data_IF_490642001331
#
_entry.id   IF_490642001331
#
_cell.length_a   1.000
_cell.length_b   1.000
_cell.length_c   1.000
_cell.angle_alpha   90.00
_cell.angle_beta   90.00
_cell.angle_gamma   90.00
#
_symmetry.space_group_name_H-M   'P 1'
#
loop_
_entity.id
_entity.type
_entity.pdbx_description
1 polymer ?
#
# COMPACT_ATOMS: atom_id res chain seq x y z
N UNK A 1 -22.92 -22.35 5.80
CA UNK A 1 -22.35 -21.38 5.34
C UNK A 1 -22.96 -20.27 5.79
N UNK A 2 -22.35 -18.77 5.93
CA UNK A 2 -22.44 -17.93 6.67
C UNK A 2 -23.24 -16.72 5.95
N UNK A 3 -24.61 -16.78 6.66
CA UNK A 3 -25.33 -15.51 6.02
C UNK A 3 -24.45 -14.30 5.45
N UNK A 4 -24.50 -14.07 4.93
CA UNK A 4 -23.88 -12.77 4.61
C UNK A 4 -24.54 -11.33 4.96
N UNK A 5 -24.31 -10.83 5.30
CA UNK A 5 -24.99 -9.25 5.26
C UNK A 5 -25.55 -9.12 5.07
N UNK A 6 -26.49 -8.28 5.26
CA UNK A 6 -27.64 -7.11 4.07
C UNK A 6 -27.13 -6.15 3.55
N UNK A 7 -26.07 -5.32 4.02
CA UNK A 7 -25.26 -4.55 3.38
C UNK A 7 -24.89 -4.85 2.11
N UNK A 8 -23.69 -6.01 2.19
CA UNK A 8 -23.00 -6.99 1.28
C UNK A 8 -24.26 -7.85 0.16
N UNK A 9 -25.21 -8.13 0.47
CA UNK A 9 -25.98 -8.61 0.01
C UNK A 9 -26.91 -7.42 -1.64
N UNK A 10 -27.24 -6.46 -0.87
CA UNK A 10 -27.57 -5.11 -1.93
C UNK A 10 -26.74 -4.60 -2.14
N UNK A 11 -25.39 -4.51 -2.18
CA UNK A 11 -24.27 -3.64 -3.27
C UNK A 11 -24.12 -5.05 -4.60
N UNK A 12 -24.01 -6.47 -4.18
CA UNK A 12 -24.05 -7.44 -5.25
C UNK A 12 -25.36 -7.72 -5.80
N UNK A 13 -26.43 -7.44 -5.72
CA UNK A 13 -27.71 -7.66 -6.29
C UNK A 13 -27.75 -6.27 -7.25
N UNK A 14 -26.96 -5.17 -7.21
CA UNK A 14 -26.89 -3.93 -7.73
C UNK A 14 -25.88 -3.78 -9.43
N UNK A 15 -25.31 -4.95 -9.63
CA UNK A 15 -24.61 -5.38 -10.76
C UNK A 15 -24.32 -7.04 -10.91
N UNK A 16 -24.17 -7.25 -12.61
CA UNK A 16 -24.14 -8.57 -13.03
C UNK A 16 -22.61 -8.89 -12.69
N UNK A 17 -22.08 -10.19 -12.05
CA UNK A 17 -21.33 -10.34 -11.60
C UNK A 17 -19.84 -11.03 -12.63
N UNK A 18 -20.89 -11.43 -13.78
CA UNK A 18 -20.66 -12.14 -14.70
C UNK A 18 -20.53 -10.96 -16.51
N UNK A 19 -20.58 -10.02 -15.89
CA UNK A 19 -20.68 -8.77 -17.00
C UNK A 19 -19.57 -8.15 -16.69
N UNK A 20 -18.97 -7.71 -18.21
CA UNK A 20 -17.34 -7.24 -18.05
C UNK A 20 -17.72 -5.29 -18.07
N UNK A 21 -17.60 -4.59 -17.24
CA UNK A 21 -17.49 -3.57 -17.42
C UNK A 21 -16.30 -2.64 -17.34
N UNK A 22 -16.19 -1.32 -18.84
CA UNK A 22 -15.74 -0.74 -18.97
C UNK A 22 -15.28 -0.18 -17.10
N UNK A 23 -13.55 0.19 -17.47
CA UNK A 23 -13.06 0.68 -15.99
C UNK A 23 -13.57 2.26 -15.14
N UNK A 24 -14.21 2.68 -16.18
CA UNK A 24 -14.99 3.60 -15.44
C UNK A 24 -16.09 3.43 -14.54
N UNK A 25 -17.04 3.10 -15.46
CA UNK A 25 -18.61 2.51 -15.00
C UNK A 25 -18.30 1.38 -13.44
N UNK A 26 -17.00 0.52 -13.78
CA UNK A 26 -16.70 -0.25 -12.36
C UNK A 26 -16.61 0.32 -11.71
N UNK A 27 -15.73 1.31 -11.43
CA UNK A 27 -15.03 2.35 -10.55
C UNK A 27 -16.64 2.99 -9.95
N UNK A 28 -17.46 3.21 -10.75
CA UNK A 28 -18.96 3.79 -10.14
C UNK A 28 -19.39 2.91 -9.38
N UNK A 29 -19.99 1.62 -9.93
CA UNK A 29 -20.15 0.93 -8.86
C UNK A 29 -19.44 0.44 -7.48
N UNK A 30 -18.58 0.85 -7.50
CA UNK A 30 -17.38 0.25 -6.20
C UNK A 30 -17.69 1.54 -5.36
N UNK A 31 -18.03 2.73 -5.91
CA UNK A 31 -17.89 4.00 -5.14
C UNK A 31 -19.60 3.83 -4.78
N UNK A 32 -20.50 3.53 -4.87
CA UNK A 32 -22.06 3.11 -4.87
C UNK A 32 -22.21 2.44 -3.70
N UNK A 33 -21.04 1.05 -3.84
CA UNK A 33 -21.05 -0.03 -2.74
C UNK A 33 -20.39 0.09 -1.53
N UNK A 34 -19.59 1.01 -1.15
CA UNK A 34 -19.16 1.51 -0.01
C UNK A 34 -20.56 1.93 0.67
N UNK A 35 -19.95 1.16 2.13
CA UNK A 35 -21.22 0.98 3.44
C UNK A 35 -20.39 1.42 4.34
N UNK A 36 -18.91 1.48 4.60
CA UNK A 36 -18.19 1.94 5.52
C UNK A 36 -18.05 3.61 5.98
N UNK A 37 -18.26 4.28 7.33
CA UNK A 37 -18.12 5.40 7.48
C UNK A 37 -16.69 5.49 7.40
N UNK A 38 -15.43 5.51 6.95
CA UNK A 38 -14.76 5.62 6.62
C UNK A 38 -14.11 5.78 5.25
N UNK A 39 -12.75 5.80 4.88
CA UNK A 39 -12.28 5.80 3.44
C UNK A 39 -12.31 4.62 2.87
N UNK A 40 -12.47 3.65 1.85
CA UNK A 40 -12.51 2.44 1.94
C UNK A 40 -11.42 2.43 0.94
N UNK A 41 -10.93 1.58 1.14
CA UNK A 41 -9.37 0.89 -0.21
C UNK A 41 -10.39 0.62 -1.11
N UNK A 42 -9.46 0.58 -2.15
CA UNK A 42 -10.18 -0.27 -3.34
C UNK A 42 -8.98 -1.59 -3.79
N UNK A 43 -9.33 -2.57 -3.50
CA UNK A 43 -8.19 -3.52 -4.36
C UNK A 43 -8.77 -4.31 -5.37
N UNK A 44 -7.72 -4.73 -6.20
CA UNK A 44 -7.92 -5.74 -7.95
C UNK A 44 -7.74 -6.85 -7.43
N UNK A 45 -8.29 -7.94 -7.83
CA UNK A 45 -7.97 -8.98 -7.66
C UNK A 45 -8.11 -9.57 -9.08
N UNK A 46 -6.73 -9.98 -9.80
CA UNK A 46 -6.73 -10.42 -11.29
C UNK A 46 -6.03 -11.98 -10.52
N UNK A 47 -7.06 -12.80 -11.63
CA UNK A 47 -6.10 -14.13 -12.00
C UNK A 47 -5.09 -14.33 -13.06
N UNK A 48 -3.59 -14.76 -12.56
CA UNK A 48 -2.70 -15.03 -13.62
C UNK A 48 -2.93 -16.26 -14.25
N UNK A 49 -2.26 -16.33 -14.93
CA UNK A 49 -2.61 -17.49 -16.08
C UNK A 49 -1.07 -18.30 -15.26
N UNK A 50 -0.41 -18.33 -14.33
CA UNK A 50 1.31 -18.44 -13.59
C UNK A 50 1.09 -19.56 -12.58
N UNK A 51 1.52 -20.71 -12.21
CA UNK A 51 2.23 -22.00 -12.09
C UNK A 51 2.89 -21.84 -10.78
N UNK A 52 2.40 -21.17 -9.27
CA UNK A 52 3.42 -20.54 -7.85
C UNK A 52 4.24 -22.36 -7.99
N UNK A 53 4.15 -23.32 -8.37
CA UNK A 53 4.94 -23.86 -7.98
C UNK A 53 6.37 -24.18 -9.08
N UNK A 54 6.46 -23.47 -9.98
CA UNK A 54 7.29 -22.75 -10.79
C UNK A 54 8.21 -21.42 -9.93
N UNK A 55 9.67 -21.60 -9.30
CA UNK A 55 9.95 -20.47 -9.00
C UNK A 55 10.03 -19.23 -9.98
N UNK A 56 10.33 -19.63 -11.39
CA UNK A 56 10.51 -18.65 -12.62
C UNK A 56 8.95 -17.82 -12.95
N UNK A 57 7.74 -18.28 -12.31
CA UNK A 57 6.52 -17.72 -12.61
C UNK A 57 6.03 -17.16 -11.15
N UNK A 58 6.50 -17.08 -10.29
CA UNK A 58 6.46 -16.25 -9.25
C UNK A 58 6.35 -14.84 -9.06
N UNK A 59 5.50 -14.13 -9.22
CA UNK A 59 4.85 -12.45 -9.53
C UNK A 59 5.05 -11.71 -8.32
N UNK A 60 6.47 -11.30 -7.83
CA UNK A 60 6.44 -10.17 -6.83
C UNK A 60 7.23 -9.08 -7.34
N UNK A 61 6.62 -7.72 -7.21
CA UNK A 61 7.21 -6.82 -7.62
C UNK A 61 6.58 -5.49 -7.19
N UNK A 62 6.89 -4.27 -6.73
CA UNK A 62 6.45 -3.08 -6.00
C UNK A 62 6.34 -2.19 -7.62
N UNK A 63 5.15 -1.58 -7.55
CA UNK A 63 4.59 -0.38 -8.80
C UNK A 63 4.63 0.80 -7.99
N UNK A 64 4.89 1.73 -8.57
CA UNK A 64 4.62 3.56 -8.49
C UNK A 64 3.28 3.79 -8.88
N UNK A 65 2.33 3.88 -8.34
CA UNK A 65 1.05 4.41 -9.39
C UNK A 65 0.97 5.79 -9.40
N UNK A 66 0.84 6.12 -10.55
CA UNK A 66 0.92 7.35 -11.20
C UNK A 66 0.04 8.73 -10.57
N UNK A 67 -0.67 8.43 -10.24
CA UNK A 67 -1.82 9.41 -8.82
C UNK A 67 -1.16 9.25 -7.24
N UNK A 68 -0.63 8.34 -7.29
CA UNK A 68 -0.11 7.51 -5.87
C UNK A 68 -1.07 6.48 -5.09
N UNK A 69 -1.25 6.82 -3.76
CA UNK A 69 -2.41 5.49 -3.23
C UNK A 69 -3.38 7.02 -2.42
N UNK A 70 -3.20 7.47 -2.59
CA UNK A 70 -4.27 8.57 -2.18
C UNK A 70 -3.51 9.53 -0.74
N UNK A 71 -2.64 8.34 -0.30
CA UNK A 71 -2.30 8.48 1.31
C UNK A 71 -0.96 9.22 1.28
N UNK A 72 -0.56 10.71 1.79
CA UNK A 72 1.02 10.98 2.02
C UNK A 72 1.20 9.54 2.94
N UNK A 73 2.26 9.18 2.43
CA UNK A 73 3.47 8.44 3.02
C UNK A 73 4.33 8.73 3.18
N UNK A 74 4.52 9.32 4.54
CA UNK A 74 6.28 10.11 5.19
C UNK A 74 7.16 9.13 5.05
N UNK A 75 7.93 9.12 4.89
CA UNK A 75 9.18 8.07 4.53
C UNK A 75 10.36 8.77 5.78
N UNK A 76 10.42 7.93 6.50
CA UNK A 76 12.16 8.03 7.00
C UNK A 76 13.25 7.05 6.68
N UNK A 77 14.31 7.64 6.21
CA UNK A 77 15.58 7.21 6.17
C UNK A 77 16.72 7.27 7.15
N UNK A 78 17.20 5.88 7.63
CA UNK A 78 17.94 5.97 8.48
C UNK A 78 19.37 5.40 7.91
N UNK A 79 20.25 6.62 7.65
CA UNK A 79 21.84 6.62 6.82
C UNK A 79 22.46 7.37 7.37
N UNK A 80 24.01 7.10 7.31
CA UNK A 80 24.73 7.48 7.83
C UNK A 80 25.90 8.57 6.46
N UNK A 81 26.64 8.86 6.64
CA UNK A 81 27.55 10.07 5.85
C UNK A 81 27.17 10.41 4.73
N UNK A 82 27.33 10.14 3.36
CA UNK A 82 27.62 10.60 2.40
C UNK A 82 25.89 10.02 2.14
N UNK A 83 25.55 9.04 2.33
CA UNK A 83 24.09 8.31 2.15
C UNK A 83 22.59 9.14 2.37
N UNK A 84 23.34 10.69 3.72
CA UNK A 84 22.46 11.21 3.97
C UNK A 84 21.52 12.09 3.04
N UNK A 85 23.00 12.65 2.62
CA UNK A 85 22.96 13.98 1.41
C UNK A 85 21.83 13.09 0.67
N UNK A 86 22.21 11.77 -0.09
CA UNK A 86 21.61 11.25 -1.56
C UNK A 86 20.18 11.00 -1.09
N UNK A 87 19.56 10.72 0.37
CA UNK A 87 18.04 10.66 0.55
C UNK A 87 17.48 12.02 1.22
N UNK A 88 18.22 13.22 1.03
CA UNK A 88 17.85 14.40 1.73
C UNK A 88 17.18 14.76 -0.15
N UNK A 89 18.13 14.46 -1.00
CA UNK A 89 18.12 14.94 -2.05
C UNK A 89 17.28 14.35 -3.16
N UNK A 90 16.65 12.71 -2.37
CA UNK A 90 15.77 12.50 -2.99
C UNK A 90 14.27 12.47 -2.49
N UNK A 91 14.46 13.51 -1.54
CA UNK A 91 13.19 13.75 -1.30
C UNK A 91 12.51 13.16 -0.23
N UNK A 92 13.16 12.39 0.69
CA UNK A 92 12.78 11.87 1.72
C UNK A 92 12.24 12.80 3.04
N UNK A 93 11.04 12.71 3.86
CA UNK A 93 11.08 13.25 4.74
C UNK A 93 11.53 13.53 5.85
N UNK A 94 11.92 12.73 6.31
CA UNK A 94 12.98 12.72 7.40
C UNK A 94 14.40 11.85 7.14
N UNK A 95 15.37 12.20 7.41
CA UNK A 95 16.89 11.62 7.41
C UNK A 95 17.62 11.59 8.68
N UNK A 96 18.33 10.67 8.85
CA UNK A 96 19.50 10.32 10.01
C UNK A 96 18.78 9.57 11.28
N UNK A 97 20.48 9.23 11.89
CA UNK A 97 20.10 8.07 13.07
C UNK A 97 20.18 8.40 14.38
N UNK A 98 19.85 9.75 14.16
CA UNK A 98 18.75 10.29 15.65
C UNK A 98 17.24 9.86 16.06
N UNK A 99 16.86 9.82 14.79
CA UNK A 99 15.40 9.50 14.70
C UNK A 99 15.03 7.91 15.33
N UNK A 100 16.80 7.01 15.93
CA UNK A 100 16.14 5.68 16.19
C UNK A 100 15.90 5.92 17.60
N UNK A 101 16.84 6.98 18.42
CA UNK A 101 16.13 7.33 19.92
C UNK A 101 14.23 7.49 19.97
N UNK A 102 14.05 8.42 18.82
CA UNK A 102 12.45 8.89 19.00
C UNK A 102 11.93 7.76 18.85
N UNK A 103 12.05 6.89 18.16
CA UNK A 103 11.48 5.49 17.43
C UNK A 103 11.53 4.84 18.71
N UNK A 104 12.44 4.85 19.34
CA UNK A 104 12.43 3.88 20.60
C UNK A 104 11.90 4.89 21.99
N UNK A 105 11.46 6.22 22.12
CA UNK A 105 10.32 6.79 22.50
C UNK A 105 9.20 6.52 21.91
N UNK A 106 8.52 5.59 21.39
CA UNK A 106 7.76 5.61 21.05
C UNK A 106 6.77 7.06 19.79
N UNK A 107 8.04 7.26 18.91
CA UNK A 107 7.41 7.92 17.80
C UNK A 107 7.24 7.17 16.53
N UNK A 108 6.11 7.30 15.83
CA UNK A 108 5.11 6.27 15.05
C UNK A 108 4.95 7.17 13.92
N UNK A 109 5.55 8.39 13.51
CA UNK A 109 4.89 9.23 12.53
C UNK A 109 5.22 8.98 10.81
N UNK A 110 5.85 7.80 10.82
CA UNK A 110 6.27 7.38 9.68
C UNK A 110 5.28 6.00 9.14
N UNK A 111 5.34 5.96 7.89
CA UNK A 111 4.35 4.88 7.16
C UNK A 111 5.62 4.04 6.33
N UNK A 112 7.10 4.29 6.06
CA UNK A 112 7.72 3.27 5.93
C UNK A 112 9.11 3.83 6.55
N UNK A 113 10.38 3.20 6.54
CA UNK A 113 11.55 3.03 7.09
C UNK A 113 12.64 2.77 6.60
N UNK A 114 13.48 3.47 5.38
CA UNK A 114 14.51 2.60 4.75
C UNK A 114 15.63 2.64 5.62
N UNK A 115 16.55 1.61 5.49
CA UNK A 115 17.89 1.55 6.62
C UNK A 115 18.90 1.41 5.70
N UNK A 116 20.25 2.09 5.78
CA UNK A 116 21.20 0.85 5.66
C UNK A 116 21.85 0.03 6.28
N UNK A 117 22.49 -1.53 5.27
CA UNK A 117 22.88 -2.12 6.13
C UNK A 117 23.83 -2.01 8.02
N UNK A 118 24.42 -0.70 7.52
CA UNK A 118 25.20 -0.30 8.89
C UNK A 118 24.70 0.33 9.92
N UNK A 119 23.41 0.77 9.68
CA UNK A 119 22.64 1.14 10.78
C UNK A 119 21.64 0.67 11.22
N UNK A 120 21.43 -0.58 10.41
CA UNK A 120 20.25 -2.12 10.95
C UNK A 120 20.46 -2.57 12.50
N UNK A 121 21.89 -2.48 12.70
CA UNK A 121 22.33 -3.19 14.09
C UNK A 121 21.81 -2.29 15.32
N UNK A 122 21.62 -1.20 14.89
CA UNK A 122 21.55 -0.16 16.23
C UNK A 122 20.13 -0.22 16.62
N UNK A 123 18.98 -0.14 14.92
CA UNK A 123 17.55 -0.11 15.19
C UNK A 123 17.25 -1.36 16.53
#
# INVERSE_FOLDING_TARGET
MATRGKKFRNAVARFDATARFQPREALEHVKQSAYAKFDETVDVALRLGVDPRHADQIVRGTVVLPHGTGKKIRVLVLAQGDRVREAEQAGADFVGVEYIAKIKEGWLDVDAIVATPDVMGQL
#
